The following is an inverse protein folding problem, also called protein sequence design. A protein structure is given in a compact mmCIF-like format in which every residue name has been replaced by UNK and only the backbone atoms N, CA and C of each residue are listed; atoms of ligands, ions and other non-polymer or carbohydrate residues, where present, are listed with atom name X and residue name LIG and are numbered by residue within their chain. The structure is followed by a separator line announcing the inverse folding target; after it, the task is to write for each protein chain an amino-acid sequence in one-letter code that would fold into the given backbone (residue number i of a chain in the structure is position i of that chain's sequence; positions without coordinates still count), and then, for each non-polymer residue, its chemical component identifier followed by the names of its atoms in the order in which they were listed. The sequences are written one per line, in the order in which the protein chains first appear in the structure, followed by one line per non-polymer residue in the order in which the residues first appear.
data_IF_761844545015
#
_entry.id   IF_761844545015
#
_cell.length_a   1.000
_cell.length_b   1.000
_cell.length_c   1.000
_cell.angle_alpha   90.00
_cell.angle_beta   90.00
_cell.angle_gamma   90.00
#
_symmetry.space_group_name_H-M   'P 1'
#
loop_
_entity.id
_entity.type
_entity.pdbx_description
1 polymer ?
#
# COMPACT_ATOMS: atom_id res chain seq x y z
N UNK A 1 30.93 2.99 -6.85
CA UNK A 1 30.79 3.58 -8.36
C UNK A 1 29.37 2.51 -9.13
N UNK A 2 30.75 1.38 -9.33
CA UNK A 2 30.06 0.77 -10.53
C UNK A 2 28.43 0.05 -9.76
N UNK A 3 28.34 -0.36 -8.54
CA UNK A 3 27.26 -0.86 -8.50
C UNK A 3 26.12 -0.19 -8.12
N UNK A 4 26.17 1.46 -8.01
CA UNK A 4 25.58 2.40 -8.16
C UNK A 4 25.12 2.97 -8.98
N UNK A 5 25.71 2.71 -10.44
CA UNK A 5 25.31 2.81 -11.46
C UNK A 5 24.51 1.27 -11.94
N UNK A 6 24.57 0.72 -12.03
CA UNK A 6 24.09 -0.76 -12.20
C UNK A 6 23.14 -0.84 -11.53
N UNK A 7 22.59 -0.48 -10.08
CA UNK A 7 21.41 -0.22 -9.93
C UNK A 7 20.13 1.01 -10.21
N UNK A 8 21.23 2.21 -10.77
CA UNK A 8 20.68 3.36 -11.27
C UNK A 8 19.87 2.95 -12.86
N UNK A 9 20.51 1.65 -13.57
CA UNK A 9 20.13 1.23 -14.86
C UNK A 9 18.87 0.12 -14.68
N UNK A 10 18.74 -0.49 -13.34
CA UNK A 10 17.78 -1.76 -13.39
C UNK A 10 16.79 -1.33 -13.21
N UNK A 11 16.01 -1.85 -14.53
CA UNK A 11 14.16 -1.80 -14.77
C UNK A 11 13.21 -1.95 -13.82
N UNK A 12 13.73 -3.43 -13.13
CA UNK A 12 12.83 -3.52 -12.30
C UNK A 12 12.99 -2.68 -10.39
N UNK A 13 14.30 -1.81 -10.10
CA UNK A 13 14.51 -1.34 -9.14
C UNK A 13 13.39 -0.20 -8.77
N UNK A 14 13.05 0.87 -9.84
CA UNK A 14 11.76 1.45 -8.80
C UNK A 14 10.17 0.74 -8.80
N UNK A 15 10.17 -0.41 -9.03
CA UNK A 15 8.95 -1.49 -8.65
C UNK A 15 9.39 -1.61 -6.58
N UNK A 16 10.24 -2.01 -6.38
CA UNK A 16 11.32 -2.93 -5.21
C UNK A 16 11.24 -1.70 -4.21
N UNK A 17 12.35 -0.36 -5.00
CA UNK A 17 13.10 0.40 -3.79
C UNK A 17 12.26 0.76 -2.86
N UNK A 18 11.20 1.65 -2.81
CA UNK A 18 9.77 2.23 -2.55
C UNK A 18 9.74 1.12 -1.21
N UNK A 19 8.72 -0.01 -1.47
CA UNK A 19 8.89 -0.91 -0.65
C UNK A 19 8.89 -1.39 0.18
N UNK A 20 10.49 -1.39 0.10
CA UNK A 20 11.96 -2.22 0.99
C UNK A 20 12.25 -1.32 1.79
N UNK A 21 12.03 0.39 1.46
CA UNK A 21 12.43 1.32 1.94
C UNK A 21 11.25 1.16 3.48
N UNK A 22 10.10 1.33 2.92
CA UNK A 22 9.27 1.59 3.35
C UNK A 22 8.89 0.63 4.73
N UNK A 23 9.43 -0.71 4.52
CA UNK A 23 9.51 -2.01 5.39
C UNK A 23 10.52 -1.58 6.32
N UNK A 24 11.46 -1.10 6.12
CA UNK A 24 12.58 -0.71 6.50
C UNK A 24 12.54 0.51 8.10
N UNK A 25 11.78 0.87 7.53
CA UNK A 25 11.14 2.34 8.79
C UNK A 25 10.14 1.57 9.41
N UNK A 26 8.97 0.76 8.75
CA UNK A 26 8.29 -0.29 9.23
C UNK A 26 9.20 -0.99 10.94
N UNK A 27 10.03 -1.47 10.31
CA UNK A 27 11.18 -2.08 11.34
C UNK A 27 11.42 -1.19 12.35
N UNK A 28 11.66 0.33 11.98
CA UNK A 28 12.12 1.07 13.15
C UNK A 28 10.99 1.56 13.62
N UNK A 29 10.16 1.12 13.44
CA UNK A 29 8.72 1.52 14.08
C UNK A 29 8.36 0.36 15.10
N UNK A 30 8.85 -0.54 15.20
CA UNK A 30 8.28 -1.85 15.64
C UNK A 30 9.67 -1.71 16.89
N UNK A 31 10.46 -1.21 16.72
CA UNK A 31 11.76 -1.04 18.34
C UNK A 31 10.86 -0.47 19.34
N UNK A 32 10.51 0.61 19.40
CA UNK A 32 9.34 1.31 20.22
C UNK A 32 7.75 1.95 19.70
N UNK A 33 7.06 1.29 20.69
CA UNK A 33 5.58 1.48 20.41
C UNK A 33 5.61 3.00 20.20
N UNK A 34 6.14 4.17 20.61
CA UNK A 34 5.75 5.34 20.33
C UNK A 34 6.78 5.67 19.27
N UNK A 35 7.66 5.20 18.91
CA UNK A 35 8.56 5.57 17.25
C UNK A 35 7.04 6.20 16.22
N UNK A 36 6.20 5.43 16.29
CA UNK A 36 5.43 5.80 15.28
C UNK A 36 5.24 7.12 14.87
N UNK A 37 4.65 8.32 16.00
CA UNK A 37 4.72 9.52 16.06
C UNK A 37 5.80 10.34 15.45
N UNK A 38 7.28 9.54 15.55
CA UNK A 38 8.12 10.46 14.84
C UNK A 38 8.55 9.73 12.88
N UNK A 39 8.32 8.07 13.25
CA UNK A 39 9.10 7.58 12.21
C UNK A 39 7.50 7.59 10.76
N UNK A 40 6.45 7.35 11.47
CA UNK A 40 5.57 7.45 10.46
C UNK A 40 5.67 8.95 9.32
N UNK A 41 5.50 9.78 10.09
CA UNK A 41 6.36 11.15 9.24
C UNK A 41 7.51 11.19 8.08
N UNK A 42 8.52 10.63 8.61
CA UNK A 42 9.67 10.93 8.24
C UNK A 42 9.73 9.60 7.04
N UNK A 43 9.18 8.33 7.45
CA UNK A 43 8.96 7.26 6.58
C UNK A 43 8.20 7.72 5.20
N UNK A 44 6.89 8.17 5.60
CA UNK A 44 6.14 8.81 4.23
C UNK A 44 6.49 9.89 3.60
N UNK A 45 7.58 10.45 3.98
CA UNK A 45 8.77 11.81 3.12
C UNK A 45 9.47 11.48 2.63
N UNK A 46 10.50 10.00 3.43
CA UNK A 46 11.59 9.49 2.85
C UNK A 46 10.80 8.88 1.47
N UNK A 47 9.85 7.52 1.53
CA UNK A 47 9.25 6.67 0.61
C UNK A 47 8.92 7.68 -0.35
N UNK A 48 7.92 9.13 0.25
CA UNK A 48 7.10 10.08 -0.91
C UNK A 48 8.34 10.56 -1.76
N UNK A 49 9.52 11.21 -1.70
CA UNK A 49 10.98 11.67 -1.94
C UNK A 49 11.49 10.62 -3.04
N UNK A 50 11.40 9.34 -2.46
CA UNK A 50 12.10 8.47 -3.43
C UNK A 50 10.99 8.04 -4.92
N UNK A 51 9.84 8.41 -4.65
CA UNK A 51 8.98 7.70 -5.16
C UNK A 51 8.52 9.04 -6.40
N UNK A 52 8.75 10.20 -5.85
CA UNK A 52 9.21 11.13 -7.05
C UNK A 52 10.51 11.37 -7.84
N UNK A 53 11.25 11.20 -7.39
CA UNK A 53 12.85 10.62 -7.90
C UNK A 53 13.45 10.14 -8.63
N UNK A 54 12.42 8.70 -8.76
CA UNK A 54 12.07 7.49 -9.67
C UNK A 54 10.76 7.74 -10.50
N UNK A 55 9.87 8.86 -10.46
CA UNK A 55 8.72 9.03 -11.14
C UNK A 55 9.20 9.29 -12.67
N UNK A 56 10.09 9.72 -13.08
CA UNK A 56 10.50 9.23 -14.77
C UNK A 56 10.59 7.81 -15.02
N UNK A 57 11.06 6.57 -14.23
CA UNK A 57 11.30 6.18 -14.33
C UNK A 57 10.26 4.49 -14.04
N UNK A 58 8.99 5.10 -13.63
CA UNK A 58 7.72 4.30 -13.37
C UNK A 58 7.55 4.05 -14.73
N UNK A 59 6.38 2.56 -15.29
CA UNK A 59 5.82 2.39 -16.17
C UNK A 59 4.60 3.31 -16.88
N UNK A 60 4.17 2.70 -17.58
CA UNK A 60 2.66 3.66 -18.09
C UNK A 60 2.22 2.99 -16.99
N UNK A 61 1.01 3.98 -16.03
CA UNK A 61 0.08 2.60 -15.38
C UNK A 61 -0.85 2.76 -15.87
N UNK A 62 -1.17 2.65 -17.03
CA UNK A 62 -2.22 2.10 -17.87
C UNK A 62 -3.60 2.80 -18.58
N UNK A 63 -4.88 2.25 -19.08
CA UNK A 63 -5.77 3.00 -19.18
C UNK A 63 -5.91 3.62 -18.08
N UNK A 64 -6.56 5.20 -17.64
CA UNK A 64 -7.24 5.91 -16.66
C UNK A 64 -8.35 6.73 -17.09
N UNK A 65 -9.21 5.96 -18.35
CA UNK A 65 -10.68 6.87 -18.61
C UNK A 65 -11.58 7.55 -17.57
N UNK A 66 -12.30 8.17 -17.57
CA UNK A 66 -13.60 8.64 -16.73
C UNK A 66 -13.79 7.41 -15.83
N UNK A 67 -15.03 6.68 -16.75
CA UNK A 67 -15.39 5.41 -16.19
C UNK A 67 -14.63 4.36 -15.53
N UNK A 68 -13.24 4.37 -15.66
CA UNK A 68 -12.55 3.40 -14.96
C UNK A 68 -12.15 3.77 -13.72
N UNK A 69 -11.49 5.86 -13.74
CA UNK A 69 -11.32 6.11 -12.22
C UNK A 69 -12.83 6.24 -11.30
N UNK A 70 -13.93 6.42 -11.85
CA UNK A 70 -14.74 6.42 -10.80
C UNK A 70 -15.29 4.92 -10.31
N UNK A 71 -15.66 3.93 -11.32
CA UNK A 71 -15.26 2.39 -10.88
C UNK A 71 -14.27 1.83 -9.85
N UNK A 72 -12.80 2.74 -10.19
CA UNK A 72 -11.69 2.34 -9.12
C UNK A 72 -12.20 2.62 -8.14
N UNK A 73 -12.56 4.01 -7.87
CA UNK A 73 -13.39 4.61 -6.37
C UNK A 73 -14.35 4.11 -5.77
N UNK A 74 -15.27 3.50 -6.12
CA UNK A 74 -16.32 2.46 -5.95
C UNK A 74 -15.51 1.23 -5.73
N UNK A 75 -15.20 0.42 -6.09
CA UNK A 75 -13.88 -0.55 -5.89
C UNK A 75 -13.40 -0.27 -4.39
N UNK A 76 -12.89 0.90 -4.26
CA UNK A 76 -12.45 1.08 -2.97
C UNK A 76 -13.13 1.49 -2.08
N UNK A 77 -14.21 1.89 -1.95
CA UNK A 77 -15.27 2.00 -0.96
C UNK A 77 -15.75 0.69 -0.71
N UNK A 78 -15.98 -0.32 -1.62
CA UNK A 78 -16.51 -1.68 -1.41
C UNK A 78 -14.75 -2.24 -0.53
N UNK A 79 -13.65 -2.20 -1.30
CA UNK A 79 -12.65 -2.40 -0.28
C UNK A 79 -12.89 -2.33 1.18
N UNK A 80 -13.17 -0.95 1.69
CA UNK A 80 -13.09 -0.51 2.75
C UNK A 80 -14.52 -0.83 3.22
N UNK A 81 -15.59 -1.17 2.86
CA UNK A 81 -16.58 -1.81 3.67
C UNK A 81 -15.90 -3.38 3.96
N UNK A 82 -15.79 -4.26 3.05
CA UNK A 82 -15.17 -5.49 3.61
C UNK A 82 -14.25 -5.70 4.38
N UNK A 83 -13.13 -4.36 4.53
CA UNK A 83 -12.00 -4.12 5.00
C UNK A 83 -12.77 -4.21 7.04
N UNK A 84 -13.56 -3.31 7.04
CA UNK A 84 -14.14 -2.93 8.68
C UNK A 84 -15.02 -4.06 8.58
N UNK A 85 -16.23 -4.72 7.86
CA UNK A 85 -16.96 -5.39 8.08
C UNK A 85 -16.69 -6.70 8.44
N UNK A 86 -15.84 -7.56 7.45
CA UNK A 86 -14.43 -8.96 8.52
C UNK A 86 -13.84 -8.40 9.47
N UNK A 87 -13.46 -7.34 9.73
CA UNK A 87 -12.91 -7.12 11.28
C UNK A 87 -13.66 -7.63 11.83
N UNK A 88 -14.70 -6.99 12.08
CA UNK A 88 -16.27 -7.18 13.29
C UNK A 88 -16.34 -8.43 13.33
N UNK A 89 -16.07 -9.37 11.96
CA UNK A 89 -16.57 -10.93 12.14
C UNK A 89 -15.41 -11.85 12.34
N UNK A 90 -14.60 -11.55 11.34
CA UNK A 90 -13.40 -12.44 12.01
C UNK A 90 -12.60 -12.42 13.02
N UNK A 91 -12.11 -11.06 13.39
CA UNK A 91 -10.91 -10.37 14.01
C UNK A 91 -11.13 -10.69 15.92
N UNK A 92 -11.28 -11.27 16.40
CA UNK A 92 -11.33 -11.15 18.15
C UNK A 92 -10.21 -10.64 18.51
N UNK A 93 -10.31 -9.58 19.14
CA UNK A 93 -9.20 -8.38 20.07
C UNK A 93 -9.73 -8.64 21.37
N UNK A 94 -8.54 -8.67 22.05
CA UNK A 94 -8.54 -8.30 23.49
C UNK A 94 -8.75 -6.65 24.11
N UNK A 95 -8.68 -6.87 25.03
CA UNK A 95 -9.32 -4.99 25.62
C UNK A 95 -7.92 -4.51 25.63
N UNK A 96 -6.78 -4.96 25.47
CA UNK A 96 -5.36 -4.85 25.46
C UNK A 96 -5.35 -4.19 23.76
N UNK A 97 -5.95 -4.99 22.92
CA UNK A 97 -5.45 -4.87 21.70
C UNK A 97 -6.65 -3.66 21.00
N UNK A 98 -7.40 -3.48 21.55
CA UNK A 98 -8.59 -2.76 21.31
C UNK A 98 -8.07 -1.22 21.50
N UNK A 99 -6.93 -1.30 22.85
CA UNK A 99 -6.49 0.17 23.29
C UNK A 99 -5.29 0.34 22.24
N UNK A 100 -4.58 -0.63 21.52
CA UNK A 100 -3.71 -0.43 20.48
C UNK A 100 -3.73 0.68 19.26
N UNK A 101 -3.04 1.65 18.84
CA UNK A 101 -2.65 2.41 17.22
C UNK A 101 -2.43 3.23 17.81
N UNK A 102 -2.67 3.79 16.19
CA UNK A 102 -1.75 5.42 16.54
C UNK A 102 -3.27 6.12 16.97
N UNK A 103 -2.91 7.24 17.96
CA UNK A 103 -4.13 8.07 18.89
C UNK A 103 -3.51 9.09 18.85
N UNK A 104 -3.65 10.27 17.53
CA UNK A 104 -3.03 11.46 17.87
C UNK A 104 -3.48 12.41 18.81
N UNK A 105 -4.23 11.93 19.49
CA UNK A 105 -5.37 12.58 20.66
C UNK A 105 -4.41 12.33 21.59
N UNK A 106 -3.56 11.70 21.70
CA UNK A 106 -2.22 11.54 23.45
C UNK A 106 -1.64 12.99 22.90
N UNK A 107 -1.51 13.69 22.16
CA UNK A 107 -0.64 14.69 21.89
C UNK A 107 -1.66 15.83 22.57
N UNK A 108 -2.91 16.05 22.49
CA UNK A 108 -4.08 17.10 22.69
C UNK A 108 -3.67 18.12 24.04
N UNK A 109 -2.72 17.81 24.78
CA UNK A 109 -2.51 18.60 25.91
C UNK A 109 -1.05 18.81 25.71
N UNK A 110 -0.35 18.72 24.77
CA UNK A 110 1.14 18.73 24.08
C UNK A 110 0.99 20.67 24.28
N UNK A 111 2.49 20.85 24.17
CA UNK A 111 2.77 22.64 23.93
C UNK A 111 2.13 23.39 22.81
N UNK A 112 2.08 22.29 21.80
CA UNK A 112 1.54 22.56 20.34
C UNK A 112 0.04 21.92 20.35
N UNK A 113 -0.93 21.25 21.28
CA UNK A 113 -2.50 21.75 21.17
C UNK A 113 -2.74 20.28 19.82
N UNK A 114 -3.54 21.26 19.75
CA UNK A 114 -4.73 20.75 18.52
C UNK A 114 -4.26 20.65 17.05
N UNK A 115 -3.48 21.38 17.12
CA UNK A 115 -1.98 21.35 16.00
C UNK A 115 -0.92 20.19 15.40
N UNK A 116 -0.59 19.67 17.00
CA UNK A 116 0.42 18.61 16.61
C UNK A 116 -0.57 17.50 16.00
N UNK A 117 -1.76 17.10 16.88
CA UNK A 117 -3.17 16.20 16.78
C UNK A 117 -3.59 16.37 15.39
N UNK A 118 -3.71 17.49 14.40
CA UNK A 118 -4.26 17.67 13.57
C UNK A 118 -3.00 17.06 12.45
N UNK A 119 -2.08 17.73 12.72
CA UNK A 119 -0.59 17.53 11.72
C UNK A 119 -0.56 15.99 12.08
N UNK A 120 -0.74 15.26 12.84
CA UNK A 120 -0.02 13.83 13.24
C UNK A 120 -1.07 13.14 11.93
N UNK A 121 -2.72 13.44 12.18
CA UNK A 121 -3.39 13.05 11.28
C UNK A 121 -3.65 12.91 10.14
N UNK A 122 -2.74 14.54 9.52
CA UNK A 122 -3.24 14.44 8.02
C UNK A 122 -1.78 13.55 7.76
N UNK A 123 -0.28 13.45 8.39
CA UNK A 123 0.26 13.00 7.53
C UNK A 123 -0.08 11.13 7.29
N UNK A 124 -0.68 10.66 8.65
CA UNK A 124 -1.45 9.35 8.83
C UNK A 124 -1.99 9.55 7.67
N UNK A 125 -2.78 9.92 6.87
CA UNK A 125 -4.13 10.01 6.02
C UNK A 125 -3.59 10.52 4.73
N UNK A 126 -2.57 11.21 4.92
CA UNK A 126 -2.12 11.49 3.13
C UNK A 126 -0.91 10.28 3.08
N UNK A 127 -0.10 9.63 3.99
CA UNK A 127 1.05 8.86 3.42
C UNK A 127 0.16 7.69 3.29
N UNK A 128 -0.84 7.25 3.69
CA UNK A 128 -1.58 5.92 3.49
C UNK A 128 -2.58 6.23 2.19
N UNK A 129 -2.83 7.05 1.99
CA UNK A 129 -3.88 7.50 0.50
C UNK A 129 -3.40 7.77 -0.66
N UNK A 130 -1.70 8.30 0.00
CA UNK A 130 -0.89 8.10 -1.40
C UNK A 130 0.02 7.84 -1.72
N UNK A 131 0.94 7.73 -0.57
CA UNK A 131 2.66 6.99 -0.56
C UNK A 131 2.50 5.89 -0.73
N UNK A 132 1.45 4.74 0.18
CA UNK A 132 1.09 3.46 0.07
C UNK A 132 0.56 2.89 -1.46
N UNK A 133 -0.17 3.46 -1.14
CA UNK A 133 -1.05 2.70 -2.68
C UNK A 133 -0.01 2.62 -3.75
N UNK A 134 0.88 3.71 -4.13
CA UNK A 134 1.55 4.17 -5.29
C UNK A 134 2.68 3.29 -4.99
N UNK A 135 3.30 3.01 -3.55
CA UNK A 135 4.47 2.10 -3.61
C UNK A 135 4.15 0.33 -3.68
N UNK A 136 3.39 0.23 -2.72
CA UNK A 136 2.99 -1.33 -2.69
C UNK A 136 2.56 -1.88 -3.87
N UNK A 137 1.21 -0.70 -4.88
CA UNK A 137 0.86 -1.51 -5.67
C UNK A 137 1.76 -1.75 -6.99
N UNK A 138 3.09 -0.66 -6.68
CA UNK A 138 4.26 -0.99 -7.96
C UNK A 138 4.77 -2.38 -7.40
N UNK A 139 5.28 -2.57 -6.04
CA UNK A 139 5.63 -3.76 -6.31
C UNK A 139 4.65 -4.64 -6.26
N UNK A 140 2.85 -5.20 -5.44
CA UNK A 140 2.41 -6.23 -5.81
C UNK A 140 2.39 -6.50 -7.30
N UNK A 141 0.79 -5.66 -7.76
CA UNK A 141 0.88 -5.70 -9.45
C UNK A 141 1.64 -5.58 -10.22
N UNK A 142 2.50 -4.66 -10.39
CA UNK A 142 3.24 -3.92 -11.21
C UNK A 142 4.57 -4.58 -11.17
N UNK A 143 4.97 -5.69 -9.85
CA UNK A 143 6.06 -6.25 -10.27
C UNK A 143 6.16 -7.52 -10.02
N UNK A 144 5.25 -8.18 -8.75
CA UNK A 144 5.52 -9.61 -8.38
C UNK A 144 4.61 -10.39 -9.07
N UNK A 145 3.28 -9.94 -9.05
CA UNK A 145 2.31 -10.42 -10.23
C UNK A 145 2.74 -10.36 -11.79
N UNK A 146 3.11 -9.95 -12.07
CA UNK A 146 4.21 -9.87 -13.57
C UNK A 146 5.11 -11.01 -13.20
N UNK A 147 5.87 -10.75 -12.56
CA UNK A 147 7.19 -11.56 -12.52
C UNK A 147 7.23 -13.25 -12.22
N UNK A 148 6.49 -13.53 -11.30
CA UNK A 148 5.71 -14.80 -11.14
C UNK A 148 4.72 -15.29 -12.53
N UNK A 149 5.09 -14.70 -13.62
CA UNK A 149 4.24 -15.39 -14.59
C UNK A 149 5.36 -16.01 -15.35
N UNK A 150 5.39 -18.02 -14.98
CA UNK A 150 5.98 -18.99 -15.70
C UNK A 150 7.01 -18.60 -17.04
N UNK A 151 5.88 -18.46 -18.00
CA UNK A 151 6.11 -17.99 -19.29
C UNK A 151 7.06 -16.76 -19.91
N UNK A 152 7.09 -15.99 -18.85
CA UNK A 152 8.08 -14.81 -18.89
C UNK A 152 9.09 -14.85 -17.79
N UNK A 153 9.15 -15.35 -17.42
CA UNK A 153 10.31 -14.91 -15.87
C UNK A 153 11.52 -15.48 -17.03
N UNK A 154 11.73 -16.30 -18.05
CA UNK A 154 12.68 -16.08 -19.24
C UNK A 154 13.07 -14.00 -19.64
N UNK A 155 11.86 -13.64 -20.02
CA UNK A 155 12.07 -12.14 -20.62
C UNK A 155 12.50 -11.64 -19.31
N UNK A 156 12.24 -11.57 -17.88
CA UNK A 156 12.36 -10.81 -16.72
C UNK A 156 13.67 -11.08 -16.84
N UNK A 157 14.59 -12.15 -16.62
CA UNK A 157 16.16 -12.84 -16.31
C UNK A 157 16.54 -11.53 -17.65
N UNK A 158 15.96 -11.46 -18.55
CA UNK A 158 17.00 -10.70 -19.89
C UNK A 158 16.89 -9.35 -20.36
N UNK A 159 16.14 -8.77 -18.98
CA UNK A 159 16.12 -7.48 -18.98
C UNK A 159 14.70 -6.79 -19.91
N UNK A 160 14.29 -8.21 -19.94
CA UNK A 160 12.59 -7.44 -20.69
C UNK A 160 11.68 -7.16 -20.26
N UNK A 161 11.61 -7.27 -18.48
CA UNK A 161 10.68 -7.66 -17.37
C UNK A 161 9.28 -6.07 -18.33
N UNK A 162 9.60 -5.78 -18.57
CA UNK A 162 8.56 -4.48 -19.17
C UNK A 162 7.55 -4.75 -20.57
N UNK A 163 8.21 -6.13 -21.21
CA UNK A 163 6.99 -6.37 -22.14
C UNK A 163 6.05 -7.50 -21.94
N UNK A 164 6.24 -8.32 -20.35
CA UNK A 164 4.69 -8.77 -19.60
C UNK A 164 3.69 -7.53 -19.47
N UNK A 165 2.18 -7.85 -20.46
CA UNK A 165 1.60 -6.74 -20.41
C UNK A 165 0.86 -6.43 -18.88
N UNK A 166 0.31 -5.40 -18.79
CA UNK A 166 -0.32 -4.83 -17.03
C UNK A 166 -1.46 -6.14 -17.16
N UNK A 167 -1.73 -6.62 -16.01
CA UNK A 167 -2.90 -6.94 -16.12
C UNK A 167 -2.68 -8.68 -16.59
N UNK A 168 -1.93 -9.33 -16.96
CA UNK A 168 -1.39 -10.67 -17.80
C UNK A 168 -1.80 -11.62 -15.92
N UNK A 169 -2.77 -12.45 -16.63
CA UNK A 169 -3.17 -13.25 -15.34
C UNK A 169 -2.55 -14.74 -15.76
N UNK A 170 -2.20 -15.11 -14.80
CA UNK A 170 -1.69 -16.24 -14.10
C UNK A 170 -2.25 -17.24 -12.85
N UNK A 171 -2.54 -18.35 -12.60
CA UNK A 171 -3.42 -18.32 -11.44
C UNK A 171 -2.49 -18.68 -10.28
N UNK A 172 -1.30 -19.29 -10.80
CA UNK A 172 -0.05 -19.32 -9.44
C UNK A 172 0.12 -18.01 -9.05
N UNK A 173 0.80 -17.24 -10.07
CA UNK A 173 1.21 -15.40 -9.74
C UNK A 173 0.52 -14.91 -9.09
N UNK A 174 -1.28 -14.85 -9.19
CA UNK A 174 -2.19 -14.10 -8.82
C UNK A 174 -2.83 -14.51 -7.11
N UNK A 175 -2.63 -15.78 -7.12
CA UNK A 175 -2.33 -16.73 -5.79
C UNK A 175 -1.47 -16.38 -5.19
N UNK A 176 -0.24 -16.50 -5.37
CA UNK A 176 1.12 -16.46 -4.27
C UNK A 176 1.02 -14.66 -4.28
N UNK A 177 0.81 -13.47 -4.99
CA UNK A 177 0.73 -12.03 -4.75
C UNK A 177 0.17 -11.78 -3.65
N UNK A 178 -1.57 -12.87 -4.01
CA UNK A 178 -2.36 -12.09 -2.87
C UNK A 178 -2.39 -12.89 -1.13
N UNK A 179 -2.10 -13.64 -1.67
CA UNK A 179 -1.54 -14.65 -0.08
C UNK A 179 -0.25 -13.56 0.93
N UNK A 180 0.83 -13.35 -0.48
CA UNK A 180 2.06 -12.87 -0.05
C UNK A 180 1.56 -11.29 0.72
N UNK A 181 0.67 -10.55 0.03
CA UNK A 181 0.09 -9.34 0.17
C UNK A 181 -0.28 -9.55 1.51
N UNK A 182 -1.30 -10.23 1.58
CA UNK A 182 -2.01 -11.04 2.70
C UNK A 182 -1.15 -11.24 4.23
N UNK A 183 -0.63 -11.63 3.85
CA UNK A 183 0.84 -12.14 5.36
C UNK A 183 1.40 -10.71 5.59
N UNK A 184 1.62 -9.90 5.11
CA UNK A 184 2.40 -8.68 5.24
C UNK A 184 1.13 -7.68 6.57
N UNK A 185 -0.05 -7.96 6.56
CA UNK A 185 -1.15 -7.39 7.34
C UNK A 185 -1.20 -8.23 8.69
N UNK A 186 -0.45 -8.99 8.95
CA UNK A 186 -0.73 -9.78 10.26
C UNK A 186 -1.40 -10.44 10.56
N UNK A 187 -2.17 -10.20 11.66
CA UNK A 187 -3.52 -10.47 12.60
C UNK A 187 -4.57 -10.36 11.22
N UNK A 188 -4.49 -9.45 10.55
CA UNK A 188 -5.74 -8.87 9.75
C UNK A 188 -5.38 -9.35 8.39
N UNK A 189 -4.69 -10.80 8.19
CA UNK A 189 -4.42 -11.13 6.90
C UNK A 189 -5.55 -11.68 6.19
N UNK A 190 -6.95 -12.27 6.49
CA UNK A 190 -7.99 -12.36 6.18
C UNK A 190 -8.53 -11.04 5.24
N UNK A 191 -8.58 -10.26 5.78
CA UNK A 191 -8.90 -9.01 5.10
C UNK A 191 -8.55 -8.47 4.12
N UNK A 192 -6.61 -8.67 4.40
CA UNK A 192 -5.68 -8.52 3.13
C UNK A 192 -6.14 -9.45 1.93
N UNK A 193 -6.18 -10.61 2.52
CA UNK A 193 -7.07 -12.08 1.37
C UNK A 193 -8.19 -11.55 0.48
N UNK A 194 -8.54 -10.81 0.83
CA UNK A 194 -10.10 -10.45 0.44
C UNK A 194 -9.78 -9.21 -0.28
N UNK A 195 -9.57 -8.09 -0.04
CA UNK A 195 -9.24 -7.48 -0.92
C UNK A 195 -8.00 -7.03 -1.28
N UNK A 196 -6.96 -8.22 -1.45
CA UNK A 196 -5.98 -8.52 -2.29
C UNK A 196 -6.54 -9.18 -3.35
N UNK A 197 -7.67 -9.94 -3.50
CA UNK A 197 -8.55 -10.97 -4.55
C UNK A 197 -8.92 -9.86 -5.48
N UNK A 198 -9.42 -8.90 -4.86
CA UNK A 198 -10.41 -7.50 -5.08
C UNK A 198 -9.47 -6.87 -6.07
N UNK A 199 -8.38 -6.25 -5.56
CA UNK A 199 -7.33 -5.54 -5.84
C UNK A 199 -6.77 -6.24 -7.20
N UNK A 200 -6.75 -7.83 -7.15
CA UNK A 200 -6.14 -8.27 -8.05
C UNK A 200 -7.09 -8.64 -9.45
N UNK A 201 -8.25 -8.72 -8.96
CA UNK A 201 -9.02 -8.88 -9.99
C UNK A 201 -9.37 -7.88 -10.89
N UNK A 202 -9.54 -6.23 -9.96
CA UNK A 202 -9.66 -5.40 -10.94
C UNK A 202 -8.17 -4.86 -11.55
N UNK A 203 -6.81 -5.35 -11.37
CA UNK A 203 -5.84 -5.06 -11.78
C UNK A 203 -6.29 -5.82 -13.40
N UNK A 204 -6.26 -6.69 -13.40
CA UNK A 204 -6.86 -7.82 -14.44
C UNK A 204 -7.33 -7.13 -15.60
N UNK A 205 -8.54 -7.12 -14.52
CA UNK A 205 -10.04 -6.34 -15.43
C UNK A 205 -9.59 -5.47 -16.21
N UNK A 206 -8.92 -4.32 -15.71
CA UNK A 206 -8.76 -2.87 -15.76
C UNK A 206 -7.06 -3.07 -16.45
N UNK A 207 -6.33 -3.71 -16.92
CA UNK A 207 -5.31 -3.55 -17.29
C UNK A 207 -4.49 -2.42 -16.88
N UNK A 208 -4.88 -1.92 -15.73
CA UNK A 208 -4.40 -0.41 -15.01
C UNK A 208 -3.74 -0.68 -13.51
N UNK A 209 -2.57 -0.50 -13.71
CA UNK A 209 -1.92 -0.38 -12.53
C UNK A 209 -2.55 1.19 -11.65
N UNK A 210 -3.03 2.13 -12.54
CA UNK A 210 -3.09 3.58 -12.13
C UNK A 210 -4.52 3.25 -11.03
N UNK A 211 -5.55 2.21 -12.00
CA UNK A 211 -6.95 1.57 -11.14
C UNK A 211 -7.07 0.98 -10.25
N UNK A 212 -5.76 0.33 -9.97
CA UNK A 212 -5.67 -0.28 -8.40
C UNK A 212 -5.17 0.22 -7.69
N UNK A 213 -4.49 1.66 -7.84
CA UNK A 213 -3.71 2.61 -7.26
C UNK A 213 -4.82 3.98 -6.26
N UNK A 214 -5.97 3.91 -7.17
CA UNK A 214 -7.28 4.58 -7.35
C UNK A 214 -7.93 4.20 -6.43
N UNK A 215 -7.97 2.66 -6.23
CA UNK A 215 -9.19 1.73 -5.55
C UNK A 215 -8.26 2.09 -4.12
N UNK A 216 -7.64 2.03 -3.86
CA UNK A 216 -6.48 1.10 -2.59
C UNK A 216 -6.42 2.76 -1.96
N UNK A 217 -5.81 3.88 -2.76
CA UNK A 217 -6.19 5.43 -2.41
C UNK A 217 -7.49 5.45 -1.57
N UNK A 218 -8.56 5.28 -2.40
CA UNK A 218 -9.90 5.42 -1.73
C UNK A 218 -10.52 4.55 -0.77
N UNK A 219 -9.86 3.45 -0.76
CA UNK A 219 -9.70 2.52 0.27
C UNK A 219 -9.42 3.12 1.78
N UNK A 220 -8.15 3.49 1.90
CA UNK A 220 -7.15 4.17 2.85
C UNK A 220 -7.92 5.42 3.44
N UNK A 221 -8.22 6.40 2.16
CA UNK A 221 -9.14 7.40 2.60
C UNK A 221 -10.26 7.30 3.38
N UNK A 222 -10.91 6.60 3.22
CA UNK A 222 -12.56 5.93 3.75
C UNK A 222 -11.99 5.54 5.01
N UNK A 223 -11.11 4.68 5.06
CA UNK A 223 -10.91 3.86 6.51
C UNK A 223 -10.16 5.11 7.58
N UNK A 224 -9.34 5.83 7.33
CA UNK A 224 -8.73 7.03 7.56
C UNK A 224 -9.52 7.55 8.40
N UNK A 225 -11.27 8.44 7.42
CA UNK A 225 -12.08 8.84 8.01
C UNK A 225 -12.86 8.14 9.28
N UNK A 226 -13.35 6.81 9.30
CA UNK A 226 -13.62 5.83 9.72
C UNK A 226 -13.08 6.10 11.29
N UNK A 227 -11.69 5.61 10.96
CA UNK A 227 -11.07 5.77 12.06
C UNK A 227 -11.07 6.92 12.76
N UNK A 228 -11.01 8.47 12.55
CA UNK A 228 -11.42 9.64 12.86
C UNK A 228 -12.61 9.51 13.64
N UNK A 229 -13.26 9.17 12.90
CA UNK A 229 -14.86 9.42 13.68
C UNK A 229 -14.96 8.54 14.28
N UNK A 230 -15.10 7.05 14.36
CA UNK A 230 -15.26 6.07 15.54
C UNK A 230 -13.97 6.11 16.61
N UNK A 231 -12.92 6.44 16.74
CA UNK A 231 -11.79 6.54 17.55
C UNK A 231 -11.27 5.27 17.44
N UNK A 232 -11.24 4.43 16.62
CA UNK A 232 -11.07 2.87 16.64
C UNK A 232 -9.38 3.00 16.32
N UNK A 233 -8.47 3.47 16.99
CA UNK A 233 -7.15 3.21 16.62
C UNK A 233 -6.08 2.37 16.45
N UNK A 234 -6.98 1.10 16.69
CA UNK A 234 -6.66 -0.21 16.39
C UNK A 234 -6.57 -0.42 14.63
N UNK A 235 -7.10 0.00 14.11
CA UNK A 235 -7.17 0.14 12.13
C UNK A 235 -5.85 0.99 12.05
N UNK A 236 -5.28 1.58 12.70
CA UNK A 236 -3.69 2.64 12.47
C UNK A 236 -2.23 2.09 12.79
#
# INVERSE_FOLDING_TARGET
MKFWKQLASDPIFPYFAPFFLFGFFLWLESLDPRAVYIVYPIKTFCVGMVLVLLWRRFPEFGPLTKPIIWQSAAIGAIACVIWVGLDFVLIKRTTEELSKGFNPLLFKDSGWGWEMVAGLAAFRILGATIVVPIMEELFWRGFLMRFLIPETQKDVINDNFEKVPMGTYGFFSFAVTTVAFACVHGVQWPLGLAVGVLYGWWFIRTKSLGAVMIAHGVTNLLLGVYVLVSQRWYFW
#
